data_IF_329568862363
#
_entry.id   IF_329568862363
#
_cell.length_a   1.000
_cell.length_b   1.000
_cell.length_c   1.000
_cell.angle_alpha   90.00
_cell.angle_beta   90.00
_cell.angle_gamma   90.00
#
_symmetry.space_group_name_H-M   'P 1'
#
loop_
_entity.id
_entity.type
_entity.pdbx_description
1 polymer ?
#
# COMPACT_ATOMS: atom_id res chain seq x y z
N UNK A 1 31.57 -5.81 -0.07
CA UNK A 1 30.41 -5.27 -0.04
C UNK A 1 30.06 -4.42 -0.72
N UNK A 2 29.79 -4.69 -1.86
CA UNK A 2 29.88 -3.96 -3.33
C UNK A 2 28.55 -3.19 -4.24
N UNK A 3 27.72 -3.24 -3.44
CA UNK A 3 26.28 -2.71 -3.33
C UNK A 3 25.96 -1.43 -3.11
N UNK A 4 27.03 -0.26 -2.70
CA UNK A 4 26.36 1.06 -2.24
C UNK A 4 26.55 1.93 -2.83
N UNK A 5 27.66 1.83 -4.13
CA UNK A 5 27.78 2.95 -5.11
C UNK A 5 27.31 3.54 -6.14
N UNK A 6 26.59 3.08 -7.06
CA UNK A 6 26.55 3.31 -8.66
C UNK A 6 25.04 3.48 -9.15
N UNK A 7 23.92 3.21 -8.42
CA UNK A 7 22.51 3.40 -8.20
C UNK A 7 21.70 4.33 -8.01
N UNK A 8 22.38 5.15 -7.10
CA UNK A 8 21.72 6.29 -6.81
C UNK A 8 21.53 7.55 -7.63
N UNK A 9 22.05 7.60 -8.66
CA UNK A 9 21.86 9.02 -9.37
C UNK A 9 20.51 9.13 -9.89
N UNK A 10 19.44 9.97 -8.95
CA UNK A 10 18.56 10.22 -9.48
C UNK A 10 17.53 10.37 -10.05
N UNK A 11 17.15 9.15 -9.82
CA UNK A 11 15.47 8.38 -10.46
C UNK A 11 14.58 8.17 -8.98
N UNK A 12 13.95 9.48 -9.86
CA UNK A 12 12.33 9.31 -9.39
C UNK A 12 11.60 7.90 -8.39
N UNK A 13 12.26 6.88 -9.71
CA UNK A 13 11.70 5.59 -9.22
C UNK A 13 12.43 4.81 -7.67
N UNK A 14 13.26 5.77 -6.90
CA UNK A 14 13.92 5.56 -6.01
C UNK A 14 13.38 5.88 -4.89
N UNK A 15 12.66 6.99 -4.93
CA UNK A 15 11.59 7.38 -3.92
C UNK A 15 10.50 6.37 -3.95
N UNK A 16 9.74 5.99 -5.00
CA UNK A 16 8.65 5.00 -5.28
C UNK A 16 9.10 4.07 -4.87
N UNK A 17 10.47 2.88 -4.97
CA UNK A 17 10.45 2.11 -4.18
C UNK A 17 10.58 2.42 -2.24
N UNK A 18 11.49 3.22 -2.45
CA UNK A 18 11.36 3.40 -0.53
C UNK A 18 10.36 3.56 0.23
N UNK A 19 9.65 3.85 -0.74
CA UNK A 19 7.96 4.27 -0.10
C UNK A 19 7.17 3.05 -0.17
N UNK A 20 7.33 2.13 -1.60
CA UNK A 20 6.53 0.76 -1.36
C UNK A 20 6.99 -0.24 -0.03
N UNK A 21 8.65 0.34 -0.30
CA UNK A 21 9.23 -0.96 1.18
C UNK A 21 8.40 -0.35 2.49
N UNK A 22 8.10 1.16 2.53
CA UNK A 22 8.13 1.61 4.01
C UNK A 22 6.54 0.79 4.39
N UNK A 23 5.59 0.99 3.05
CA UNK A 23 4.47 0.47 3.28
C UNK A 23 4.22 -0.99 3.22
N UNK A 24 5.04 -1.97 2.25
CA UNK A 24 4.73 -3.17 3.11
C UNK A 24 6.03 -3.91 4.15
N UNK A 25 6.51 -2.76 4.99
CA UNK A 25 7.00 -2.79 6.42
C UNK A 25 5.96 -2.41 7.18
N UNK A 26 4.74 -1.47 6.70
CA UNK A 26 3.59 -1.69 7.58
C UNK A 26 2.68 -2.82 7.57
N UNK A 27 2.44 -3.34 6.48
CA UNK A 27 1.26 -3.77 5.97
C UNK A 27 1.99 -5.19 7.28
N UNK A 28 3.38 -5.39 6.75
CA UNK A 28 3.64 -6.73 7.65
C UNK A 28 3.73 -6.35 9.26
N UNK A 29 4.15 -5.28 9.58
CA UNK A 29 3.78 -5.28 11.29
C UNK A 29 2.58 -5.32 12.13
N UNK A 30 1.63 -4.13 11.14
CA UNK A 30 0.13 -4.89 11.41
C UNK A 30 -0.33 -6.13 11.95
N UNK A 31 -0.01 -7.02 9.95
CA UNK A 31 -0.66 -8.14 10.08
C UNK A 31 0.24 -9.19 10.48
N UNK A 32 1.10 -9.20 11.17
CA UNK A 32 2.16 -10.32 11.87
C UNK A 32 1.55 -10.95 12.54
N UNK A 33 1.05 -9.73 13.72
CA UNK A 33 0.63 -10.24 14.89
C UNK A 33 -0.73 -11.05 14.98
N UNK A 34 -1.67 -10.74 13.60
CA UNK A 34 -2.92 -11.83 13.56
C UNK A 34 -2.51 -13.22 12.84
N UNK A 35 -1.34 -13.05 12.03
CA UNK A 35 -0.80 -14.35 11.31
C UNK A 35 -0.59 -15.30 12.68
N UNK A 36 0.88 -14.77 13.28
CA UNK A 36 1.47 -15.45 14.38
C UNK A 36 0.09 -16.22 15.07
N UNK A 37 -0.38 -15.23 15.99
CA UNK A 37 -1.77 -15.89 16.66
C UNK A 37 -2.24 -16.76 15.65
N UNK A 38 -2.76 -16.85 14.75
CA UNK A 38 -3.39 -17.86 13.87
C UNK A 38 -2.40 -19.16 13.86
N UNK A 39 -1.15 -19.11 13.74
CA UNK A 39 -0.31 -19.83 13.78
C UNK A 39 -0.54 -20.70 14.80
N UNK A 40 -0.07 -20.30 15.44
CA UNK A 40 -0.19 -20.64 17.52
C UNK A 40 -1.28 -21.19 17.99
N UNK A 41 -2.64 -21.08 17.31
CA UNK A 41 -3.97 -21.17 18.01
C UNK A 41 -4.74 -21.88 17.11
N UNK A 42 -4.52 -21.91 15.69
CA UNK A 42 -5.43 -22.18 15.02
C UNK A 42 -6.52 -21.49 14.68
N UNK A 43 -7.17 -20.67 15.34
CA UNK A 43 -8.35 -19.61 15.56
C UNK A 43 -7.71 -18.19 15.02
N UNK A 44 -8.77 -17.66 14.07
CA UNK A 44 -8.28 -15.92 14.04
C UNK A 44 -8.85 -15.54 15.24
N UNK A 45 -7.87 -13.99 15.23
CA UNK A 45 -7.48 -13.40 16.64
C UNK A 45 -9.20 -12.76 16.69
N UNK A 46 -10.45 -12.96 17.46
CA UNK A 46 -11.33 -12.41 17.71
C UNK A 46 -11.15 -11.40 19.28
N UNK A 47 -10.66 -10.30 18.51
CA UNK A 47 -10.66 -9.05 19.45
C UNK A 47 -12.34 -8.68 20.13
N UNK A 48 -11.97 -8.79 21.91
CA UNK A 48 -13.29 -8.53 21.94
C UNK A 48 -14.01 -7.43 21.37
N UNK A 49 -13.67 -6.51 21.56
CA UNK A 49 -14.20 -5.09 20.85
C UNK A 49 -14.13 -5.30 18.75
N UNK A 50 -15.46 -5.50 18.65
CA UNK A 50 -16.10 -5.34 17.63
C UNK A 50 -15.67 -4.32 16.55
N UNK A 51 -15.70 -3.27 17.07
CA UNK A 51 -15.11 -1.74 15.87
C UNK A 51 -13.77 -1.98 16.10
N UNK A 52 -13.21 -2.45 16.80
CA UNK A 52 -11.61 -2.53 17.18
C UNK A 52 -11.04 -3.49 16.19
N UNK A 53 -11.88 -4.41 15.91
CA UNK A 53 -11.74 -5.91 14.96
C UNK A 53 -11.97 -4.92 13.77
N UNK A 54 -12.99 -4.33 13.28
CA UNK A 54 -13.73 -3.62 11.93
C UNK A 54 -12.55 -3.25 11.37
N UNK A 55 -12.06 -1.79 12.45
CA UNK A 55 -10.96 -0.81 12.43
C UNK A 55 -9.70 -1.15 11.82
N UNK A 56 -9.02 -2.68 12.55
CA UNK A 56 -8.10 -3.50 12.43
C UNK A 56 -7.69 -3.85 11.06
N UNK A 57 -9.11 -4.63 10.56
CA UNK A 57 -9.34 -4.98 9.23
C UNK A 57 -9.27 -4.09 8.23
N UNK A 58 -9.69 -2.81 8.48
CA UNK A 58 -9.95 -1.75 7.01
C UNK A 58 -8.17 -1.41 7.41
N UNK A 59 -7.44 -1.22 8.00
CA UNK A 59 -5.96 -0.38 8.11
C UNK A 59 -5.13 -1.37 7.51
N UNK A 60 -5.21 -3.42 8.42
CA UNK A 60 -5.09 -4.09 7.05
C UNK A 60 -5.44 -3.97 5.57
N UNK A 61 -6.47 -4.26 5.29
CA UNK A 61 -6.65 -4.34 4.05
C UNK A 61 -6.48 -3.04 3.47
N UNK A 62 -6.60 -1.86 3.48
CA UNK A 62 -6.13 -0.44 2.90
C UNK A 62 -4.37 -0.58 2.66
N UNK A 63 -3.29 -0.75 3.75
CA UNK A 63 -2.01 -0.96 3.90
C UNK A 63 -1.92 -2.12 2.71
N UNK A 64 -2.67 -3.22 2.29
CA UNK A 64 -1.97 -4.11 1.21
C UNK A 64 -2.99 -3.35 0.18
N UNK A 65 -3.87 -2.97 -0.49
CA UNK A 65 -4.26 -2.11 -1.32
C UNK A 65 -3.61 -0.88 -2.07
N UNK A 66 -2.93 -0.28 -1.18
CA UNK A 66 -2.06 0.89 -0.70
C UNK A 66 -0.59 0.44 -1.37
N UNK A 67 -0.60 -0.73 -1.40
CA UNK A 67 1.14 -1.97 -1.56
C UNK A 67 0.85 -2.00 -2.98
N UNK A 68 0.03 -2.48 -3.31
CA UNK A 68 -0.83 -3.39 -4.68
C UNK A 68 -0.32 -2.30 -5.45
N UNK A 69 -1.64 -1.19 -5.30
CA UNK A 69 -1.42 0.02 -6.57
C UNK A 69 -0.22 0.88 -6.45
N UNK A 70 0.82 0.84 -5.56
CA UNK A 70 2.19 1.57 -5.77
C UNK A 70 3.19 0.24 -6.83
N UNK A 71 2.87 -0.71 -6.47
CA UNK A 71 3.27 -1.96 -7.68
C UNK A 71 2.68 -1.36 -8.94
N UNK A 72 1.69 -0.86 -9.25
CA UNK A 72 0.88 -0.79 -10.43
C UNK A 72 1.46 0.25 -11.05
N UNK A 73 1.41 1.63 -10.25
CA UNK A 73 1.78 2.65 -10.60
C UNK A 73 3.55 2.82 -11.10
N UNK A 74 4.73 1.97 -10.44
CA UNK A 74 5.92 2.01 -10.78
C UNK A 74 5.80 1.09 -11.87
N UNK A 75 4.84 0.51 -12.00
CA UNK A 75 5.04 -0.24 -13.21
C UNK A 75 4.79 0.52 -14.59
N UNK A 76 3.51 0.76 -14.27
CA UNK A 76 3.03 2.16 -15.42
C UNK A 76 4.39 2.91 -16.05
N UNK A 77 4.09 3.50 -14.83
CA UNK A 77 5.86 4.40 -15.12
C UNK A 77 6.69 4.49 -15.61
N UNK A 78 7.47 2.72 -15.40
CA UNK A 78 8.30 1.92 -16.27
C UNK A 78 8.01 1.74 -17.88
N UNK A 79 6.61 1.77 -17.66
CA UNK A 79 6.62 1.22 -19.17
C UNK A 79 6.17 2.24 -20.17
N UNK A 80 5.66 3.41 -19.39
CA UNK A 80 5.02 4.97 -19.96
C UNK A 80 7.00 5.08 -20.81
N UNK A 81 7.94 5.27 -19.56
CA UNK A 81 8.92 5.51 -20.13
C UNK A 81 9.76 4.80 -21.26
N UNK A 82 9.26 3.64 -21.07
CA UNK A 82 9.79 2.46 -22.21
C UNK A 82 8.79 2.75 -23.45
N UNK A 83 7.95 3.48 -23.85
CA UNK A 83 7.06 3.59 -24.80
C UNK A 83 7.11 5.20 -25.19
N UNK A 84 7.86 6.03 -24.40
CA UNK A 84 8.63 7.12 -24.83
C UNK A 84 9.84 7.63 -25.07
N UNK A 85 10.31 6.58 -24.88
CA UNK A 85 12.01 6.29 -24.87
C UNK A 85 12.59 6.79 -26.87
N UNK A 86 11.09 6.75 -27.85
CA UNK A 86 11.48 7.16 -28.82
C UNK A 86 10.23 8.36 -29.03
N UNK A 87 9.90 9.37 -28.34
CA UNK A 87 8.53 10.36 -28.68
C UNK A 87 9.48 11.14 -27.53
N UNK A 88 9.86 12.48 -28.21
CA UNK A 88 10.11 13.74 -27.52
C UNK A 88 9.11 14.56 -26.83
N UNK A 89 8.22 13.67 -25.65
CA UNK A 89 7.05 14.27 -25.01
C UNK A 89 7.92 14.77 -23.61
N UNK A 90 7.37 16.18 -23.59
CA UNK A 90 7.42 16.92 -22.33
C UNK A 90 7.12 16.47 -21.12
N UNK A 91 7.70 16.01 -20.24
CA UNK A 91 7.38 15.48 -19.20
C UNK A 91 6.47 16.51 -18.36
N UNK A 92 5.27 16.51 -17.91
CA UNK A 92 4.95 17.19 -16.28
C UNK A 92 5.29 16.32 -15.12
N UNK A 93 6.61 16.79 -14.94
CA UNK A 93 7.15 16.44 -14.00
C UNK A 93 6.05 16.25 -12.48
N UNK A 94 5.23 15.78 -12.25
CA UNK A 94 4.82 15.30 -11.09
C UNK A 94 5.45 15.14 -9.81
N UNK A 95 5.67 15.78 -8.31
CA UNK A 95 6.54 15.30 -7.52
C UNK A 95 6.39 14.04 -7.30
N UNK A 96 7.02 12.86 -6.87
CA UNK A 96 6.20 11.95 -6.72
C UNK A 96 6.00 11.99 -5.02
N UNK A 97 6.56 12.59 -4.48
CA UNK A 97 5.76 12.34 -3.42
C UNK A 97 4.07 12.58 -2.82
N UNK A 98 3.96 13.78 -4.17
CA UNK A 98 2.33 14.01 -4.53
C UNK A 98 1.78 12.73 -4.72
N UNK A 99 2.28 11.97 -5.69
CA UNK A 99 1.61 11.09 -6.31
C UNK A 99 1.27 10.05 -5.37
N UNK A 100 2.03 9.74 -4.70
CA UNK A 100 2.03 8.77 -3.46
C UNK A 100 0.79 9.14 -2.42
N UNK A 101 1.23 10.10 -2.10
CA UNK A 101 -0.12 10.70 -1.22
C UNK A 101 -1.10 10.84 -1.49
N UNK A 102 -1.36 10.75 -2.78
CA UNK A 102 -2.82 11.37 -3.60
C UNK A 102 -3.37 9.69 -3.65
N UNK A 103 -2.46 8.59 -4.26
CA UNK A 103 -2.63 7.10 -4.07
C UNK A 103 -3.31 6.48 -2.29
N UNK A 104 -2.23 7.33 -1.98
CA UNK A 104 -2.83 7.05 0.01
C UNK A 104 -3.83 7.16 0.57
N UNK A 105 -4.68 8.81 -0.10
CA UNK A 105 -5.24 9.44 0.31
C UNK A 105 -6.69 8.35 -0.39
N UNK A 106 -6.21 8.55 -1.95
CA UNK A 106 -7.72 7.60 -2.52
C UNK A 106 -8.04 5.99 -2.14
N UNK A 107 -7.13 5.26 -2.16
CA UNK A 107 -7.03 4.40 -1.47
C UNK A 107 -7.84 4.14 0.16
N UNK A 108 -7.39 5.12 0.72
CA UNK A 108 -7.95 5.25 2.28
C UNK A 108 -9.53 5.45 1.98
N UNK A 109 -10.02 6.68 1.36
CA UNK A 109 -11.38 6.74 0.98
C UNK A 109 -12.23 6.11 -0.07
N UNK A 110 -11.40 5.16 -0.44
CA UNK A 110 -12.45 4.04 -1.47
C UNK A 110 -12.67 2.68 -0.72
N UNK A 111 -12.01 2.44 0.23
CA UNK A 111 -12.01 1.85 1.75
C UNK A 111 -13.13 1.46 2.67
N UNK A 112 -13.23 2.93 2.90
CA UNK A 112 -14.27 3.86 4.08
C UNK A 112 -15.15 3.58 3.95
N UNK A 113 -15.92 2.93 2.53
CA UNK A 113 -17.39 2.68 2.63
C UNK A 113 -17.42 1.13 2.57
N UNK A 114 -16.65 0.26 2.52
CA UNK A 114 -16.35 -1.29 2.47
C UNK A 114 -16.85 -1.47 3.83
N UNK A 115 -15.77 -0.81 4.85
CA UNK A 115 -15.75 -0.99 6.27
C UNK A 115 -17.10 -1.00 7.18
N UNK A 116 -17.70 0.75 6.17
CA UNK A 116 -19.21 0.90 6.95
C UNK A 116 -20.25 -0.14 6.61
N UNK A 117 -20.51 -0.91 5.00
CA UNK A 117 -21.16 -1.91 4.88
C UNK A 117 -20.94 -3.22 5.50
N UNK A 118 -19.66 -3.46 5.89
CA UNK A 118 -19.07 -4.81 7.04
C UNK A 118 -20.07 -4.24 8.38
N UNK A 119 -19.47 -3.12 9.09
CA UNK A 119 -20.19 -3.01 10.38
C UNK A 119 -21.75 -3.14 10.36
N UNK A 120 -22.26 -2.53 9.40
CA UNK A 120 -23.90 -2.23 9.20
C UNK A 120 -24.03 -3.63 9.18
N UNK A 121 -24.21 -4.73 8.11
CA UNK A 121 -24.70 -5.75 8.44
C UNK A 121 -23.92 -7.31 9.19
N UNK A 122 -23.20 -6.50 10.56
CA UNK A 122 -22.96 -7.39 11.10
C UNK A 122 -23.68 -6.99 12.64
N UNK A 123 -24.55 -6.12 12.82
CA UNK A 123 -25.51 -5.69 13.51
C UNK A 123 -27.02 -6.42 13.57
N UNK A 124 -27.00 -6.85 11.98
CA UNK A 124 -28.24 -7.41 11.55
C UNK A 124 -28.25 -8.77 11.73
N UNK A 125 -27.21 -9.01 12.54
CA UNK A 125 -27.31 -10.83 12.62
C UNK A 125 -26.64 -10.99 13.98
#
# INVERSE_FOLDING_TARGET
MVLRSRSMKDNVFSYYLISMCSFNLLTLSVNLPRYINKGITGKEVNIANKNFCAFYRYISTTLVAISDWHLVVITGARLFFLIDRGKKYTHLYSSPFSTIFSLSLIMVLFEVPAVGFWIRFKDEN
#
